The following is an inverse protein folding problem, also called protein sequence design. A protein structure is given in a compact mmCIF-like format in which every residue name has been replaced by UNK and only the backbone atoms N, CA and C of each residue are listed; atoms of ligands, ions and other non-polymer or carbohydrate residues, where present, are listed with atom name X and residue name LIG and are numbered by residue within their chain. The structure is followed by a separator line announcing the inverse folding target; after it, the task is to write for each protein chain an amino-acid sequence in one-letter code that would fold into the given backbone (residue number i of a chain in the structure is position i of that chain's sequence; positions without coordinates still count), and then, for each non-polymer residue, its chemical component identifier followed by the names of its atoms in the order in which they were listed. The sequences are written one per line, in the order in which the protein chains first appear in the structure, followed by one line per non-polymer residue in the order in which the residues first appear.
data_IF_821943405147
#
_entry.id   IF_821943405147
#
_cell.length_a   1.000
_cell.length_b   1.000
_cell.length_c   1.000
_cell.angle_alpha   90.00
_cell.angle_beta   90.00
_cell.angle_gamma   90.00
#
_symmetry.space_group_name_H-M   'P 1'
#
loop_
_entity.id
_entity.type
_entity.pdbx_description
1 polymer ?
#
# COMPACT_ATOMS: atom_id res chain seq x y z
N UNK A 1 17.73 36.86 24.78
CA UNK A 1 16.82 37.89 24.54
C UNK A 1 16.14 38.86 25.12
N UNK A 2 15.73 39.53 24.73
CA UNK A 2 15.60 41.05 25.48
C UNK A 2 13.53 40.94 25.64
N UNK A 3 13.21 39.70 24.37
CA UNK A 3 11.87 39.30 23.64
C UNK A 3 11.63 38.66 23.96
N UNK A 4 10.07 38.13 24.31
CA UNK A 4 9.64 36.83 24.78
C UNK A 4 8.45 36.92 24.36
N UNK A 5 7.65 35.99 22.59
CA UNK A 5 6.53 36.14 22.21
C UNK A 5 5.64 35.30 23.12
N UNK A 6 4.49 35.21 23.64
CA UNK A 6 3.62 34.44 24.02
C UNK A 6 1.75 34.40 23.73
N UNK A 7 1.25 33.63 23.94
CA UNK A 7 -0.31 33.48 23.72
C UNK A 7 -1.22 33.15 24.62
N UNK A 8 -2.35 33.93 24.85
CA UNK A 8 -3.09 33.58 25.93
C UNK A 8 -3.44 31.95 25.54
N UNK A 9 -3.71 31.00 26.83
CA UNK A 9 -3.29 30.29 26.49
C UNK A 9 -2.89 29.21 25.67
N UNK A 10 -1.84 29.61 25.45
CA UNK A 10 -0.58 28.73 24.44
C UNK A 10 -1.27 28.60 22.78
N UNK A 11 -2.03 29.85 22.64
CA UNK A 11 -2.87 29.58 21.48
C UNK A 11 -1.44 29.63 20.17
N UNK A 12 -1.56 28.20 19.25
CA UNK A 12 -0.44 27.90 18.51
C UNK A 12 -0.69 27.03 17.75
N UNK A 13 0.18 26.83 16.61
CA UNK A 13 0.53 25.34 15.72
C UNK A 13 1.19 24.46 16.50
N UNK A 14 0.95 22.91 16.38
CA UNK A 14 1.66 21.90 16.97
C UNK A 14 1.65 22.21 18.44
N UNK A 15 2.98 22.22 19.21
CA UNK A 15 2.67 21.95 20.51
C UNK A 15 2.06 23.53 21.48
N UNK A 16 1.97 24.56 20.80
CA UNK A 16 1.42 25.29 21.14
C UNK A 16 2.68 26.58 21.06
N UNK A 17 2.23 27.96 21.60
CA UNK A 17 3.26 28.85 21.98
C UNK A 17 3.07 28.78 23.53
N UNK A 18 4.48 29.83 24.04
CA UNK A 18 4.21 29.71 25.29
C UNK A 18 2.84 30.71 26.19
N UNK A 19 2.71 30.36 26.89
CA UNK A 19 1.77 30.79 27.75
C UNK A 19 2.02 31.89 28.27
N UNK A 20 0.88 33.25 27.95
CA UNK A 20 0.82 34.31 28.31
C UNK A 20 0.75 34.64 29.86
N UNK A 21 -0.15 33.58 30.89
CA UNK A 21 -0.77 33.74 31.90
C UNK A 21 0.58 33.03 32.66
N UNK A 22 0.89 31.83 31.91
CA UNK A 22 2.10 30.85 32.82
C UNK A 22 3.47 31.74 33.12
N UNK A 23 4.15 32.69 32.40
CA UNK A 23 5.07 33.56 31.81
C UNK A 23 4.51 34.21 32.71
N UNK A 24 3.62 35.35 33.13
CA UNK A 24 2.74 36.31 33.82
C UNK A 24 3.57 36.02 35.67
N UNK A 25 2.81 34.25 35.73
CA UNK A 25 3.25 33.71 37.07
C UNK A 25 4.77 33.54 37.27
N UNK A 26 5.58 33.45 36.26
CA UNK A 26 6.83 33.13 36.83
C UNK A 26 7.57 34.71 37.30
N UNK A 27 7.15 35.53 36.38
CA UNK A 27 7.44 37.13 36.51
C UNK A 27 7.28 37.80 37.87
N UNK A 28 5.82 37.10 38.14
CA UNK A 28 5.89 37.89 39.84
C UNK A 28 6.98 37.44 40.68
N UNK A 29 7.71 35.99 40.67
CA UNK A 29 8.90 36.36 41.31
C UNK A 29 9.70 36.75 41.37
N UNK A 30 10.06 37.91 40.58
CA UNK A 30 11.07 38.86 40.10
C UNK A 30 10.32 40.48 40.12
N UNK A 31 9.41 40.31 40.58
CA UNK A 31 9.23 41.67 41.45
C UNK A 31 7.85 41.75 40.21
N UNK A 32 7.92 41.77 39.38
CA UNK A 32 6.29 42.06 38.15
C UNK A 32 5.20 42.05 38.83
N UNK A 33 4.35 42.83 38.51
CA UNK A 33 3.04 42.93 39.09
C UNK A 33 2.14 43.00 37.44
N UNK A 34 0.85 42.23 37.80
CA UNK A 34 -0.28 42.08 37.13
C UNK A 34 -1.52 42.10 37.61
N UNK A 35 -2.60 42.20 36.94
CA UNK A 35 -3.71 42.19 37.45
C UNK A 35 -4.44 40.61 37.14
N UNK A 36 -4.71 39.40 37.92
CA UNK A 36 -4.74 37.77 37.90
C UNK A 36 -6.31 38.05 37.18
N UNK A 37 -7.27 39.41 37.63
CA UNK A 37 -8.56 39.32 37.09
C UNK A 37 -8.36 39.36 35.46
N UNK A 38 -7.67 40.18 34.74
CA UNK A 38 -7.87 40.27 33.84
C UNK A 38 -7.41 39.14 33.01
N UNK A 39 -6.30 38.19 33.46
CA UNK A 39 -5.52 37.26 32.55
C UNK A 39 -7.03 35.97 33.08
N UNK A 40 -7.19 35.70 34.22
CA UNK A 40 -8.35 34.63 34.41
C UNK A 40 -9.06 35.39 33.23
N UNK A 41 -9.80 36.09 33.26
CA UNK A 41 -10.91 36.74 31.81
C UNK A 41 -10.55 35.98 30.67
N UNK A 42 -9.30 36.64 30.24
CA UNK A 42 -8.58 36.50 29.23
C UNK A 42 -9.01 35.13 28.74
N UNK A 43 -8.27 34.03 29.69
CA UNK A 43 -8.14 32.76 29.57
C UNK A 43 -9.36 31.79 29.45
N UNK A 44 -10.09 32.16 29.79
CA UNK A 44 -11.61 31.60 30.24
C UNK A 44 -12.45 32.00 28.69
N UNK A 45 -11.92 33.07 27.99
CA UNK A 45 -12.43 32.86 26.50
C UNK A 45 -11.63 31.86 25.53
N UNK A 46 -10.08 32.14 26.01
CA UNK A 46 -9.37 31.30 25.07
C UNK A 46 -9.40 29.93 25.13
N UNK A 47 -9.97 29.47 26.51
CA UNK A 47 -10.33 27.94 27.03
C UNK A 47 -11.35 27.35 25.89
N UNK A 48 -12.17 28.06 25.53
CA UNK A 48 -13.50 27.89 24.76
C UNK A 48 -13.15 27.45 23.65
N UNK A 49 -12.31 28.57 23.11
CA UNK A 49 -11.61 28.65 21.57
C UNK A 49 -10.90 27.06 21.97
N UNK A 50 -9.88 27.00 22.36
CA UNK A 50 -9.46 25.95 22.63
C UNK A 50 -9.89 24.50 22.81
N UNK A 51 -11.09 24.46 22.90
CA UNK A 51 -12.12 23.37 22.80
C UNK A 51 -12.44 23.32 21.10
N UNK A 52 -12.52 24.39 20.65
CA UNK A 52 -13.05 24.20 18.76
C UNK A 52 -12.40 23.80 18.14
N UNK A 53 -10.66 24.30 18.40
CA UNK A 53 -9.66 24.55 17.48
C UNK A 53 -8.65 23.47 17.83
N UNK A 54 -8.35 22.65 19.02
CA UNK A 54 -7.88 22.20 19.46
C UNK A 54 -6.24 22.16 19.27
N UNK A 55 -5.69 23.54 19.73
CA UNK A 55 -4.26 23.80 19.44
C UNK A 55 -3.82 23.18 20.98
N UNK A 56 -2.48 23.22 20.92
CA UNK A 56 -1.35 23.17 22.03
C UNK A 56 -1.15 21.35 22.22
N UNK A 57 -0.38 20.91 23.52
CA UNK A 57 0.48 19.97 23.38
C UNK A 57 -0.59 18.64 22.78
N UNK A 58 -0.15 17.72 22.25
CA UNK A 58 -1.24 16.24 22.65
C UNK A 58 -0.17 15.83 22.10
N UNK A 59 -0.27 14.21 21.72
CA UNK A 59 0.28 13.24 20.92
C UNK A 59 0.77 13.13 19.47
N UNK A 60 -0.29 13.86 19.21
CA UNK A 60 0.04 13.52 17.22
C UNK A 60 1.05 14.67 16.96
N UNK A 61 1.06 16.27 17.75
CA UNK A 61 2.16 16.79 17.13
C UNK A 61 3.34 15.92 18.12
N UNK A 62 3.77 15.60 19.21
CA UNK A 62 4.69 15.06 19.68
C UNK A 62 5.53 14.16 18.73
N UNK A 63 4.70 13.41 18.31
CA UNK A 63 4.60 12.18 17.56
C UNK A 63 5.56 12.70 16.55
N UNK A 64 4.60 13.81 15.34
CA UNK A 64 4.80 14.02 13.95
C UNK A 64 6.03 15.11 14.46
N UNK A 65 6.61 15.77 15.56
CA UNK A 65 7.79 16.52 15.38
C UNK A 65 8.92 15.51 15.45
N UNK A 66 9.00 14.56 16.35
CA UNK A 66 10.00 13.50 16.68
C UNK A 66 10.53 12.76 15.60
N UNK A 67 9.21 12.80 14.35
CA UNK A 67 9.71 12.15 12.48
C UNK A 67 9.78 13.50 11.47
N UNK A 68 9.93 14.83 12.13
CA UNK A 68 10.02 15.82 10.98
C UNK A 68 9.10 16.14 10.08
N UNK A 69 7.94 15.71 10.38
CA UNK A 69 6.76 15.67 9.84
C UNK A 69 6.42 17.41 10.42
N UNK A 70 5.84 18.00 9.02
CA UNK A 70 5.15 19.39 8.90
C UNK A 70 3.78 19.63 10.24
N UNK A 71 3.48 20.35 11.01
CA UNK A 71 2.61 20.44 12.10
C UNK A 71 0.93 20.31 11.25
N UNK A 72 1.06 21.17 10.03
CA UNK A 72 0.09 21.32 9.44
C UNK A 72 -0.09 19.83 8.70
N UNK A 73 -0.04 18.86 8.75
CA UNK A 73 -0.27 17.28 8.28
C UNK A 73 -0.81 16.83 9.41
N UNK A 74 -0.45 17.07 10.85
CA UNK A 74 -1.31 16.95 12.33
C UNK A 74 -2.17 17.26 12.38
N UNK A 75 -2.42 18.67 12.10
CA UNK A 75 -3.42 19.22 12.12
C UNK A 75 -4.97 19.49 11.16
N UNK A 76 -4.49 18.84 9.82
CA UNK A 76 -5.32 18.64 9.17
C UNK A 76 -6.38 17.48 9.30
N UNK A 77 -5.48 16.28 10.04
CA UNK A 77 -5.61 14.85 9.92
C UNK A 77 -6.88 15.21 11.71
N UNK A 78 -6.48 15.69 12.19
CA UNK A 78 -7.32 15.84 13.94
C UNK A 78 -8.29 16.67 13.45
N UNK A 79 -8.36 17.85 12.71
CA UNK A 79 -9.35 18.51 12.49
C UNK A 79 -10.33 18.10 11.68
N UNK A 80 -10.16 17.18 10.61
CA UNK A 80 -10.91 16.13 9.69
C UNK A 80 -12.09 15.73 10.18
N UNK A 81 -11.53 15.21 11.17
CA UNK A 81 -12.94 13.65 11.83
C UNK A 81 -13.35 12.90 11.31
N UNK A 82 -12.70 12.53 10.14
CA UNK A 82 -12.83 11.36 9.20
C UNK A 82 -11.60 9.85 9.75
N UNK A 83 -10.70 10.13 10.66
CA UNK A 83 -9.86 9.09 11.25
C UNK A 83 -10.09 9.28 12.57
N UNK A 84 -9.78 7.54 12.88
CA UNK A 84 -9.88 7.64 14.30
C UNK A 84 -8.16 7.69 14.72
N UNK A 85 -7.88 7.84 16.34
CA UNK A 85 -6.50 7.84 16.64
C UNK A 85 -5.52 6.97 15.68
N UNK A 86 -6.06 5.64 15.81
CA UNK A 86 -5.15 4.51 15.35
C UNK A 86 -4.32 5.08 13.58
N UNK A 87 -5.86 5.25 13.12
CA UNK A 87 -5.67 6.15 11.43
C UNK A 87 -4.61 7.05 11.54
N UNK A 88 -4.52 7.87 12.40
CA UNK A 88 -4.08 8.66 12.15
C UNK A 88 -2.55 8.85 12.43
N UNK A 89 -2.44 7.99 13.05
CA UNK A 89 -0.64 6.72 13.52
C UNK A 89 -0.46 6.64 12.16
N UNK A 90 -1.22 5.70 12.07
CA UNK A 90 -0.70 5.01 10.21
C UNK A 90 -0.15 6.10 9.14
N UNK A 91 -1.14 7.05 8.98
CA UNK A 91 -0.91 8.01 8.09
C UNK A 91 0.17 8.98 8.60
N UNK A 92 0.20 9.44 9.14
CA UNK A 92 1.62 10.05 10.08
C UNK A 92 2.90 8.85 10.03
N UNK A 93 3.26 7.54 9.84
CA UNK A 93 4.08 6.55 9.82
C UNK A 93 4.22 6.67 8.45
N UNK A 94 3.49 6.90 7.66
CA UNK A 94 3.55 6.32 6.03
C UNK A 94 3.66 8.33 5.79
N UNK A 95 3.72 9.50 6.04
CA UNK A 95 4.14 10.50 5.77
C UNK A 95 5.60 10.80 6.50
N UNK A 96 6.47 9.97 6.97
CA UNK A 96 7.31 10.42 7.53
C UNK A 96 8.39 9.08 6.68
N UNK A 97 7.90 8.27 6.12
CA UNK A 97 9.00 7.79 4.61
C UNK A 97 9.01 8.47 4.05
N UNK A 98 8.33 10.03 3.83
CA UNK A 98 8.53 11.01 2.83
C UNK A 98 8.75 12.19 3.20
N UNK A 99 9.35 12.98 2.21
CA UNK A 99 9.64 14.30 2.73
C UNK A 99 8.61 15.55 2.82
N UNK A 100 8.39 15.16 4.56
CA UNK A 100 7.39 15.90 4.75
C UNK A 100 7.42 16.54 5.89
N UNK A 101 8.78 17.20 5.51
CA UNK A 101 9.20 18.76 6.75
C UNK A 101 8.81 20.14 5.88
N UNK A 102 8.42 19.87 4.44
CA UNK A 102 7.57 20.88 4.26
C UNK A 102 5.93 20.35 4.02
N UNK A 103 4.95 21.33 3.86
CA UNK A 103 3.74 20.54 3.24
C UNK A 103 3.49 20.80 2.45
N UNK A 104 2.65 19.73 2.05
CA UNK A 104 2.33 19.97 0.44
C UNK A 104 0.54 18.78 0.70
N UNK A 105 -0.65 19.21 -0.15
CA UNK A 105 -2.03 19.14 0.12
C UNK A 105 -1.45 17.56 -1.22
N UNK A 106 -1.08 17.85 -1.87
CA UNK A 106 -0.77 16.60 -2.77
C UNK A 106 -0.06 15.30 -1.96
N UNK A 107 0.81 15.53 -1.46
CA UNK A 107 1.34 14.83 -0.78
C UNK A 107 0.22 13.70 0.47
N UNK A 108 -0.42 14.70 0.88
CA UNK A 108 -1.64 14.10 2.03
C UNK A 108 -2.47 13.47 1.58
N UNK A 109 -3.04 13.87 0.07
CA UNK A 109 -4.06 13.44 -0.58
C UNK A 109 -3.43 11.97 -1.32
N UNK A 110 -2.34 12.46 -1.93
CA UNK A 110 -2.09 10.57 -1.89
C UNK A 110 -1.82 9.30 -0.88
N UNK A 111 -1.35 10.08 0.00
CA UNK A 111 -0.61 9.47 1.43
C UNK A 111 -2.15 8.85 1.81
N UNK A 112 -3.26 9.45 1.82
CA UNK A 112 -4.47 9.15 1.98
C UNK A 112 -4.99 8.34 1.61
N UNK A 113 -5.19 8.62 0.35
CA UNK A 113 -5.64 7.68 -0.43
C UNK A 113 -4.78 6.09 -1.13
N UNK A 114 -3.59 6.35 -0.64
CA UNK A 114 -2.74 4.61 -0.26
C UNK A 114 -2.97 4.22 0.89
N UNK A 115 -3.23 5.06 1.94
CA UNK A 115 -3.65 3.83 3.44
C UNK A 115 -5.23 3.63 3.02
N UNK A 116 -6.50 4.33 2.71
CA UNK A 116 -7.93 4.00 2.18
C UNK A 116 -7.31 2.76 1.13
N UNK A 117 -6.57 2.52 0.15
CA UNK A 117 -6.37 1.53 -0.92
C UNK A 117 -5.89 0.16 0.46
N UNK A 118 -5.18 0.42 1.53
CA UNK A 118 -4.44 -1.14 1.40
C UNK A 118 -5.45 -1.07 2.65
N UNK A 119 -6.12 -0.59 3.36
CA UNK A 119 -6.51 -0.84 4.62
C UNK A 119 -7.46 -2.40 5.09
N UNK A 120 -8.58 -2.28 3.93
CA UNK A 120 -9.44 -3.82 3.46
C UNK A 120 -8.29 -4.88 2.75
N UNK A 121 -7.34 -4.68 3.20
CA UNK A 121 -6.48 -6.14 1.91
C UNK A 121 -6.10 -7.06 2.84
N UNK A 122 -6.49 -8.41 2.24
CA UNK A 122 -5.41 -9.47 3.20
C UNK A 122 -4.48 -9.61 3.48
N UNK A 123 -3.95 -9.51 4.44
CA UNK A 123 -2.70 -10.60 4.77
C UNK A 123 -2.41 -11.68 3.67
N UNK A 124 -1.34 -12.00 3.12
CA UNK A 124 -1.22 -12.62 1.67
C UNK A 124 0.34 -13.76 2.10
N UNK A 125 0.87 -13.20 3.29
CA UNK A 125 2.26 -13.16 3.67
C UNK A 125 1.97 -15.57 3.74
N UNK A 126 3.21 -15.62 3.58
CA UNK A 126 3.28 -17.36 3.40
C UNK A 126 1.95 -18.32 3.24
N UNK A 127 1.48 -17.96 2.12
CA UNK A 127 0.07 -18.45 1.70
C UNK A 127 0.43 -20.03 0.18
N UNK A 128 1.93 -19.49 -0.03
CA UNK A 128 2.62 -20.41 -0.48
C UNK A 128 3.98 -21.17 -0.10
N UNK A 129 4.11 -21.24 1.31
CA UNK A 129 5.10 -21.70 1.82
C UNK A 129 5.40 -23.20 1.62
N UNK A 130 6.74 -23.90 1.07
CA UNK A 130 7.18 -25.05 1.04
C UNK A 130 6.45 -25.49 -0.23
N UNK A 131 5.47 -25.03 -1.10
CA UNK A 131 4.79 -25.38 -2.58
C UNK A 131 5.71 -25.00 -3.27
N UNK A 132 5.73 -25.80 -4.31
CA UNK A 132 6.23 -26.07 -5.87
C UNK A 132 5.24 -24.92 -6.81
N UNK A 133 5.23 -24.06 -7.27
CA UNK A 133 4.65 -23.50 -8.10
C UNK A 133 4.84 -23.38 -9.49
N UNK A 134 3.77 -23.23 -10.34
CA UNK A 134 3.47 -23.16 -11.45
C UNK A 134 2.74 -22.16 -12.25
N UNK A 135 3.33 -20.83 -13.21
CA UNK A 135 2.63 -20.00 -13.03
C UNK A 135 2.62 -19.98 -14.50
N UNK A 136 1.23 -19.95 -15.10
CA UNK A 136 0.58 -20.02 -16.30
C UNK A 136 0.39 -18.40 -17.18
N UNK A 137 1.09 -18.40 -18.26
CA UNK A 137 0.28 -17.22 -18.64
C UNK A 137 -0.43 -17.27 -20.16
N UNK A 138 -0.43 -16.65 -21.52
CA UNK A 138 -1.59 -16.53 -22.09
C UNK A 138 -0.60 -16.94 -23.21
N UNK A 139 0.11 -16.86 -23.60
CA UNK A 139 1.82 -17.09 -24.82
C UNK A 139 1.06 -18.14 -25.83
N UNK A 140 1.84 -18.11 -27.23
CA UNK A 140 1.34 -18.79 -28.30
C UNK A 140 1.67 -20.19 -27.94
N UNK A 141 3.13 -20.30 -27.64
CA UNK A 141 3.49 -21.50 -27.11
C UNK A 141 2.31 -22.34 -26.15
N UNK A 142 1.43 -21.95 -25.67
CA UNK A 142 0.47 -22.82 -25.40
C UNK A 142 -0.41 -23.61 -26.41
N UNK A 143 -1.11 -23.33 -27.54
CA UNK A 143 -1.08 -24.18 -28.84
C UNK A 143 -0.76 -24.91 -28.65
N UNK A 144 0.79 -24.98 -28.59
CA UNK A 144 1.41 -26.92 -29.02
C UNK A 144 1.76 -27.70 -27.94
N UNK A 145 1.93 -26.90 -26.75
CA UNK A 145 2.67 -27.17 -25.48
C UNK A 145 1.76 -27.63 -24.35
N UNK A 146 0.38 -27.13 -24.78
CA UNK A 146 -1.05 -27.14 -23.43
C UNK A 146 -0.69 -28.93 -23.05
N UNK A 147 -0.65 -30.01 -23.84
CA UNK A 147 -0.38 -31.13 -23.34
C UNK A 147 0.76 -31.71 -22.29
N UNK A 148 1.92 -31.27 -23.05
CA UNK A 148 2.97 -31.35 -21.96
C UNK A 148 2.89 -30.78 -20.53
N UNK A 149 1.92 -29.42 -20.67
CA UNK A 149 2.23 -28.56 -19.46
C UNK A 149 0.94 -29.53 -18.48
N UNK A 150 -0.23 -30.10 -18.85
CA UNK A 150 -1.33 -31.06 -18.23
C UNK A 150 -0.65 -32.16 -17.63
N UNK A 151 0.21 -32.60 -18.61
CA UNK A 151 1.23 -33.60 -18.32
C UNK A 151 1.73 -33.36 -16.95
N UNK A 152 2.68 -32.70 -17.26
CA UNK A 152 3.64 -31.90 -15.67
C UNK A 152 3.06 -31.58 -14.65
N UNK A 153 1.71 -31.07 -14.57
CA UNK A 153 0.74 -30.62 -14.06
C UNK A 153 0.26 -31.74 -12.51
N UNK A 154 -0.16 -32.75 -13.64
CA UNK A 154 -0.87 -34.35 -12.51
C UNK A 154 0.49 -35.23 -12.53
N UNK A 155 1.54 -34.76 -12.99
CA UNK A 155 3.28 -35.67 -12.55
C UNK A 155 3.85 -34.82 -11.29
N UNK A 156 3.63 -33.65 -10.99
CA UNK A 156 4.52 -32.57 -9.82
C UNK A 156 3.84 -32.13 -9.15
N UNK A 157 2.00 -32.27 -9.37
CA UNK A 157 1.45 -31.75 -8.66
C UNK A 157 1.97 -30.38 -8.10
N UNK A 158 1.96 -29.38 -8.51
CA UNK A 158 2.55 -27.62 -8.52
C UNK A 158 1.37 -27.66 -7.71
N UNK A 159 1.27 -26.45 -7.45
CA UNK A 159 0.24 -25.18 -6.86
C UNK A 159 -0.05 -24.63 -8.10
N UNK A 160 -0.91 -24.60 -8.99
CA UNK A 160 -1.05 -23.83 -10.50
C UNK A 160 -1.79 -22.64 -10.21
N UNK A 161 -0.90 -21.54 -10.46
CA UNK A 161 -1.83 -19.96 -10.77
C UNK A 161 -1.21 -19.33 -11.94
N UNK A 162 -2.57 -19.35 -12.26
CA UNK A 162 -3.09 -18.38 -13.59
C UNK A 162 -2.93 -16.78 -13.46
N UNK A 163 -2.26 -16.59 -14.92
CA UNK A 163 -2.05 -14.94 -15.04
C UNK A 163 -3.41 -14.52 -15.61
N UNK A 164 -4.61 -13.99 -15.10
CA UNK A 164 -5.86 -13.54 -15.86
C UNK A 164 -6.51 -15.22 -16.46
N UNK A 165 -7.66 -14.90 -17.01
CA UNK A 165 -7.80 -16.51 -17.75
C UNK A 165 -7.46 -16.69 -18.97
N UNK A 166 -6.70 -18.29 -18.33
CA UNK A 166 -6.07 -19.11 -19.52
C UNK A 166 -6.49 -19.91 -20.49
N UNK A 167 -6.57 -19.68 -22.01
CA UNK A 167 -7.35 -20.49 -23.05
C UNK A 167 -7.28 -21.72 -23.37
N UNK A 168 -5.80 -22.28 -22.45
CA UNK A 168 -5.08 -23.67 -23.22
C UNK A 168 -5.47 -24.76 -21.38
N UNK A 169 -5.36 -24.18 -20.18
CA UNK A 169 -5.58 -24.73 -19.31
C UNK A 169 -7.13 -25.25 -18.33
N UNK A 170 -7.75 -25.83 -18.58
CA UNK A 170 -9.15 -26.03 -17.90
C UNK A 170 -8.98 -25.45 -16.07
N UNK A 171 -9.64 -24.95 -15.89
CA UNK A 171 -9.98 -24.53 -14.44
C UNK A 171 -10.16 -24.93 -13.42
N UNK A 172 -10.66 -26.50 -13.84
CA UNK A 172 -9.97 -27.48 -12.68
C UNK A 172 -8.69 -28.02 -12.47
N UNK A 173 -8.10 -27.48 -13.13
CA UNK A 173 -6.39 -27.36 -13.22
C UNK A 173 -6.06 -26.40 -12.64
N UNK A 174 -6.25 -25.69 -12.18
CA UNK A 174 -6.02 -23.79 -11.82
C UNK A 174 -6.39 -23.62 -10.14
N UNK A 175 -5.55 -23.57 -9.25
CA UNK A 175 -5.69 -23.43 -7.91
C UNK A 175 -5.85 -21.94 -8.04
N UNK A 176 -5.44 -20.89 -8.74
CA UNK A 176 -5.56 -19.47 -7.94
C UNK A 176 -5.26 -18.02 -9.17
N UNK A 177 -6.18 -17.52 -9.50
CA UNK A 177 -5.91 -16.41 -10.93
C UNK A 177 -5.72 -15.35 -10.10
N UNK A 178 -4.61 -14.55 -10.65
CA UNK A 178 -4.15 -13.34 -10.18
C UNK A 178 -4.11 -12.51 -11.11
N UNK A 179 -4.54 -11.43 -11.28
CA UNK A 179 -5.14 -10.40 -12.14
C UNK A 179 -5.02 -9.12 -11.08
N UNK A 180 -4.38 -7.92 -12.29
CA UNK A 180 -4.47 -6.57 -11.07
C UNK A 180 -4.49 -5.74 -12.42
N UNK A 181 -5.04 -5.82 -14.02
CA UNK A 181 -4.84 -4.88 -14.74
C UNK A 181 -6.39 -4.48 -15.13
N UNK A 182 -7.25 -3.05 -14.64
CA UNK A 182 -8.16 -2.86 -14.97
C UNK A 182 -8.97 -3.03 -15.85
N UNK A 183 -8.35 -2.31 -16.91
CA UNK A 183 -9.16 -3.21 -18.51
C UNK A 183 -9.23 -4.20 -18.54
N UNK A 184 -8.75 -5.33 -18.23
CA UNK A 184 -8.50 -6.78 -18.54
C UNK A 184 -9.79 -7.41 -17.52
N UNK A 185 -9.70 -7.14 -16.38
CA UNK A 185 -10.55 -7.31 -14.92
C UNK A 185 -12.31 -7.03 -15.58
N UNK A 186 -12.07 -5.53 -16.13
CA UNK A 186 -13.57 -5.29 -16.76
C UNK A 186 -14.08 -5.96 -17.53
N UNK A 187 -13.29 -6.86 -18.34
CA UNK A 187 -13.91 -7.37 -19.45
C UNK A 187 -13.95 -9.04 -18.65
N UNK A 188 -13.08 -9.83 -18.11
CA UNK A 188 -13.21 -10.96 -17.37
C UNK A 188 -13.38 -11.24 -16.41
N UNK A 189 -14.00 -10.31 -15.62
CA UNK A 189 -14.60 -10.31 -14.26
C UNK A 189 -15.40 -11.47 -14.07
N UNK A 190 -16.19 -11.43 -14.61
CA UNK A 190 -17.66 -12.15 -14.68
C UNK A 190 -17.35 -13.62 -15.21
N UNK A 191 -16.32 -14.02 -16.05
CA UNK A 191 -15.79 -15.27 -16.40
C UNK A 191 -14.95 -15.81 -15.40
N UNK A 192 -14.04 -15.02 -14.29
CA UNK A 192 -13.03 -15.39 -13.14
C UNK A 192 -14.36 -15.81 -12.57
N UNK A 193 -15.04 -14.89 -12.00
CA UNK A 193 -15.68 -14.91 -10.92
C UNK A 193 -17.10 -16.41 -10.69
N UNK A 194 -17.28 -17.21 -12.22
CA UNK A 194 -18.24 -17.94 -12.59
C UNK A 194 -17.01 -19.32 -12.14
N UNK A 195 -15.83 -19.10 -12.16
CA UNK A 195 -14.60 -20.04 -11.99
C UNK A 195 -15.23 -20.68 -10.37
N UNK A 196 -15.45 -20.27 -9.60
CA UNK A 196 -15.51 -20.57 -8.10
C UNK A 196 -14.07 -20.96 -7.86
N UNK A 197 -13.08 -20.50 -7.75
CA UNK A 197 -11.43 -20.81 -7.43
C UNK A 197 -11.18 -19.92 -7.00
N UNK A 198 -10.08 -19.84 -6.10
CA UNK A 198 -9.32 -18.78 -5.35
C UNK A 198 -8.67 -17.34 -6.23
N UNK A 199 -9.15 -15.90 -6.23
CA UNK A 199 -8.67 -15.35 -6.99
C UNK A 199 -7.79 -14.45 -5.97
N UNK A 200 -6.59 -13.67 -6.55
CA UNK A 200 -5.86 -12.59 -6.09
C UNK A 200 -6.36 -11.23 -7.32
N UNK A 201 -6.86 -10.21 -6.72
CA UNK A 201 -6.36 -9.05 -6.94
C UNK A 201 -6.53 -7.70 -6.35
N UNK A 202 -6.44 -6.50 -6.88
CA UNK A 202 -6.14 -5.27 -5.71
C UNK A 202 -7.64 -4.81 -6.16
N UNK A 203 -8.85 -5.18 -5.30
CA UNK A 203 -10.36 -4.69 -4.78
C UNK A 203 -10.47 -3.50 -5.34
N UNK A 204 -9.37 -2.69 -4.80
CA UNK A 204 -10.10 -0.86 -4.52
C UNK A 204 -9.43 -0.51 -5.73
N UNK A 205 -9.04 -0.76 -6.99
CA UNK A 205 -8.97 -0.75 -8.24
C UNK A 205 -10.84 -0.89 -9.18
N UNK A 206 -10.95 -1.72 -8.79
CA UNK A 206 -12.40 -2.66 -8.99
C UNK A 206 -13.33 -1.91 -8.42
N UNK A 207 -13.25 -1.41 -6.84
CA UNK A 207 -14.44 -1.93 -5.74
C UNK A 207 -15.94 -1.35 -6.30
N UNK A 208 -15.82 -0.17 -7.02
CA UNK A 208 -17.40 0.40 -8.15
C UNK A 208 -17.83 -0.44 -9.23
N UNK A 209 -17.12 -2.07 -9.93
CA UNK A 209 -17.52 -3.18 -10.32
C UNK A 209 -17.59 -4.03 -10.46
N UNK A 210 -17.65 -4.40 -8.91
CA UNK A 210 -17.94 -5.67 -8.87
C UNK A 210 -18.64 -5.77 -7.41
N UNK A 211 -19.82 -6.59 -7.97
CA UNK A 211 -20.88 -7.11 -7.01
C UNK A 211 -21.03 -7.84 -5.64
N UNK A 212 -20.99 -7.16 -4.64
CA UNK A 212 -20.53 -7.51 -3.55
C UNK A 212 -20.92 -9.23 -3.11
N UNK A 213 -21.56 -9.88 -3.62
CA UNK A 213 -22.02 -10.90 -3.27
C UNK A 213 -20.76 -12.45 -3.65
N UNK A 214 -20.28 -11.47 -4.83
CA UNK A 214 -18.98 -12.89 -5.58
C UNK A 214 -17.35 -12.24 -4.78
N UNK A 215 -17.82 -11.59 -3.78
CA UNK A 215 -16.02 -11.01 -2.72
C UNK A 215 -15.35 -12.14 -1.95
N UNK A 216 -16.03 -13.61 -1.92
CA UNK A 216 -15.67 -14.70 -1.06
C UNK A 216 -15.00 -15.28 -1.59
N UNK A 217 -14.78 -15.24 -2.45
CA UNK A 217 -13.19 -16.64 -2.71
C UNK A 217 -12.14 -15.47 -3.37
N UNK A 218 -12.50 -13.87 -3.25
CA UNK A 218 -11.26 -13.12 -3.40
C UNK A 218 -10.22 -12.69 -2.65
N UNK A 219 -8.99 -12.86 -2.68
CA UNK A 219 -7.94 -12.55 -1.57
C UNK A 219 -7.99 -10.85 -2.12
N UNK A 220 -8.23 -10.38 -1.41
CA UNK A 220 -8.01 -8.33 -2.02
C UNK A 220 -6.14 -8.09 -1.76
N UNK A 221 -5.56 -8.31 -2.02
CA UNK A 221 -4.19 -7.73 -2.13
C UNK A 221 -3.54 -6.33 -2.34
N UNK A 222 -3.31 -5.34 -1.88
CA UNK A 222 -3.23 -4.21 -2.56
C UNK A 222 -2.59 -3.91 -3.25
N UNK A 223 -2.42 -3.00 -4.37
CA UNK A 223 -1.51 -2.48 -5.74
C UNK A 223 -1.51 -0.51 -5.06
N UNK A 224 0.02 -0.14 -5.23
CA UNK A 224 0.04 0.63 -5.26
C UNK A 224 1.37 1.10 -6.01
N UNK A 225 0.58 1.75 -7.14
CA UNK A 225 1.45 2.69 -8.55
C UNK A 225 2.49 3.53 -7.67
N UNK A 226 4.25 3.18 -7.78
CA UNK A 226 5.12 4.14 -7.58
C UNK A 226 5.97 3.92 -8.36
N UNK A 227 6.37 5.10 -8.89
CA UNK A 227 7.84 4.78 -10.03
C UNK A 227 8.79 4.12 -9.30
N UNK A 228 10.00 3.84 -10.32
CA UNK A 228 11.25 2.73 -9.91
C UNK A 228 10.94 1.68 -8.38
N UNK A 229 9.96 1.42 -8.32
CA UNK A 229 9.49 0.56 -7.00
C UNK A 229 8.97 -0.82 -7.78
N UNK A 230 9.70 -2.19 -7.05
CA UNK A 230 9.79 -3.54 -7.13
C UNK A 230 9.44 -3.71 -5.74
N UNK A 231 8.21 -3.89 -5.16
CA UNK A 231 8.41 -4.29 -3.76
C UNK A 231 7.24 -4.74 -3.15
N UNK A 232 7.19 -5.68 -1.81
CA UNK A 232 6.33 -6.36 -1.61
C UNK A 232 5.98 -6.41 0.07
N UNK A 233 4.52 -5.63 0.57
CA UNK A 233 4.49 -5.93 2.02
C UNK A 233 3.08 -7.05 2.54
N UNK A 234 3.36 -7.65 3.58
CA UNK A 234 2.44 -8.82 4.00
C UNK A 234 0.66 -8.66 3.03
N UNK A 235 0.52 -6.87 2.73
CA UNK A 235 -1.06 -6.87 2.67
C UNK A 235 -0.74 -5.99 1.23
N UNK A 236 -0.43 -5.40 1.07
CA UNK A 236 0.42 -4.89 -0.41
C UNK A 236 1.50 -4.80 -1.41
N UNK A 237 1.58 -4.05 -2.38
CA UNK A 237 2.56 -3.94 -3.19
C UNK A 237 2.66 -2.87 -4.05
N UNK A 238 4.10 -2.30 -4.19
CA UNK A 238 4.82 -1.08 -4.77
C UNK A 238 5.26 -1.52 -5.93
N UNK A 239 4.81 -0.64 -7.20
CA UNK A 239 4.60 -1.32 -8.62
C UNK A 239 4.72 -0.23 -9.22
N UNK A 240 5.71 -0.18 -10.38
CA UNK A 240 5.63 1.13 -11.35
C UNK A 240 4.21 0.58 -12.39
N UNK A 241 4.80 -0.80 -13.23
CA UNK A 241 3.69 -0.52 -14.04
C UNK A 241 3.53 -2.29 -13.48
N UNK A 242 2.11 -2.01 -13.30
CA UNK A 242 0.90 -2.79 -13.02
C UNK A 242 0.66 -4.14 -14.00
N UNK A 243 1.81 -5.15 -13.88
CA UNK A 243 1.35 -6.46 -14.75
C UNK A 243 1.15 -7.49 -14.09
N UNK A 244 -0.15 -8.23 -15.14
CA UNK A 244 -0.24 -9.76 -13.89
C UNK A 244 1.20 -10.50 -13.72
N UNK A 245 2.11 -11.15 -14.26
CA UNK A 245 3.63 -11.14 -13.81
C UNK A 245 4.52 -10.83 -12.69
N UNK A 246 4.31 -9.73 -13.09
CA UNK A 246 5.10 -8.43 -11.88
C UNK A 246 4.72 -8.54 -10.76
N UNK A 247 2.84 -8.47 -10.45
CA UNK A 247 2.21 -8.43 -9.53
C UNK A 247 2.11 -9.83 -8.71
N UNK A 248 1.97 -11.21 -9.69
CA UNK A 248 2.25 -12.63 -9.29
C UNK A 248 3.84 -12.56 -8.91
N UNK A 249 4.70 -12.27 -9.01
CA UNK A 249 5.82 -12.20 -8.50
C UNK A 249 6.12 -11.88 -6.90
N UNK A 250 5.62 -10.71 -6.72
CA UNK A 250 5.84 -9.50 -5.59
C UNK A 250 4.87 -10.53 -4.64
N UNK A 251 3.84 -11.30 -4.85
CA UNK A 251 3.04 -12.04 -4.43
C UNK A 251 3.50 -13.37 -3.57
N UNK A 252 4.40 -13.92 -4.69
CA UNK A 252 4.93 -14.91 -4.34
C UNK A 252 6.30 -14.54 -3.29
N UNK A 253 6.62 -13.91 -3.41
CA UNK A 253 7.91 -13.28 -2.95
C UNK A 253 7.97 -12.77 -0.82
N UNK A 254 6.42 -12.84 -1.01
CA UNK A 254 5.79 -13.02 0.92
C UNK A 254 5.63 -14.25 1.01
N UNK A 255 6.13 -15.50 1.08
CA UNK A 255 6.15 -17.24 0.98
C UNK A 255 7.27 -17.46 0.51
N UNK A 256 8.11 -18.72 1.58
CA UNK A 256 9.61 -18.87 1.24
C UNK A 256 8.87 -20.76 0.50
N UNK A 257 9.44 -20.04 -0.65
CA UNK A 257 8.59 -21.56 -2.15
C UNK A 257 9.45 -22.43 -2.02
N UNK A 258 9.37 -23.68 -2.52
CA UNK A 258 10.69 -24.47 -2.92
C UNK A 258 10.80 -24.40 -4.38
N UNK A 259 9.99 -24.27 -5.38
CA UNK A 259 10.29 -23.83 -6.69
C UNK A 259 9.61 -23.00 -7.31
N UNK A 260 9.94 -22.77 -8.69
CA UNK A 260 9.05 -22.01 -9.27
C UNK A 260 9.17 -22.20 -10.51
N UNK A 261 7.94 -22.73 -11.33
CA UNK A 261 8.25 -22.93 -12.89
C UNK A 261 7.19 -22.25 -13.90
N UNK A 262 7.27 -21.93 -14.49
CA UNK A 262 6.51 -21.14 -15.83
C UNK A 262 5.75 -21.90 -17.42
N UNK A 263 4.93 -21.62 -17.71
CA UNK A 263 4.73 -21.93 -18.46
C UNK A 263 3.55 -20.57 -19.64
N UNK A 264 3.87 -20.59 -20.93
CA UNK A 264 3.23 -19.86 -21.92
C UNK A 264 3.31 -18.29 -21.65
N UNK A 265 4.85 -17.80 -20.82
CA UNK A 265 4.95 -16.55 -20.66
C UNK A 265 6.33 -16.67 -21.79
N UNK A 266 5.56 -16.15 -22.50
CA UNK A 266 6.78 -15.78 -24.36
C UNK A 266 7.59 -14.98 -24.13
N UNK A 267 6.74 -14.00 -23.64
CA UNK A 267 6.89 -12.39 -24.13
C UNK A 267 6.69 -11.67 -25.11
N UNK A 268 6.81 -10.59 -25.90
CA UNK A 268 6.54 -10.07 -26.75
C UNK A 268 6.89 -9.60 -28.19
N UNK A 269 6.69 -10.49 -29.27
CA UNK A 269 7.41 -10.26 -30.27
C UNK A 269 8.01 -9.38 -30.97
N UNK A 270 7.42 -8.33 -31.01
CA UNK A 270 7.09 -6.42 -31.57
C UNK A 270 7.47 -5.68 -30.62
N UNK A 271 7.77 -5.97 -29.06
CA UNK A 271 7.48 -5.07 -28.00
C UNK A 271 8.23 -4.99 -27.42
N UNK A 272 10.04 -4.65 -27.83
CA UNK A 272 11.21 -4.51 -26.94
C UNK A 272 11.34 -4.09 -25.20
N UNK A 273 10.70 -2.64 -25.65
CA UNK A 273 10.51 -2.36 -23.96
C UNK A 273 9.97 -2.80 -23.22
N UNK A 274 8.83 -3.50 -23.51
CA UNK A 274 7.45 -4.10 -22.32
C UNK A 274 8.82 -5.80 -22.07
N UNK A 275 9.59 -6.05 -23.39
CA UNK A 275 10.18 -7.25 -22.40
C UNK A 275 11.61 -7.38 -22.09
N UNK A 276 12.28 -5.51 -21.80
CA UNK A 276 13.19 -5.02 -20.42
C UNK A 276 12.75 -4.97 -19.42
N UNK A 277 11.63 -4.67 -19.68
CA UNK A 277 10.81 -4.42 -18.22
C UNK A 277 10.48 -5.71 -17.36
N UNK A 278 9.81 -6.46 -18.29
CA UNK A 278 9.49 -7.75 -17.83
C UNK A 278 11.20 -8.52 -17.20
N UNK A 279 11.86 -8.54 -17.63
CA UNK A 279 13.14 -9.28 -17.86
C UNK A 279 13.66 -8.12 -16.15
N UNK A 280 13.70 -6.99 -15.93
CA UNK A 280 14.00 -6.67 -14.98
C UNK A 280 12.97 -6.96 -13.62
N UNK A 281 11.92 -7.59 -13.71
CA UNK A 281 11.44 -7.90 -12.97
C UNK A 281 11.77 -9.43 -12.50
N UNK A 282 11.95 -9.85 -13.42
CA UNK A 282 12.63 -11.47 -13.40
C UNK A 282 13.51 -11.66 -12.70
N UNK A 283 14.60 -10.75 -12.89
CA UNK A 283 15.73 -10.33 -12.58
C UNK A 283 15.91 -10.66 -11.17
N UNK A 284 15.04 -8.95 -11.10
CA UNK A 284 15.05 -8.45 -9.40
C UNK A 284 14.20 -9.84 -8.57
N UNK A 285 13.39 -10.56 -9.15
CA UNK A 285 12.81 -11.45 -8.62
C UNK A 285 13.80 -12.20 -8.11
N UNK A 286 14.19 -13.00 -8.62
CA UNK A 286 15.50 -14.02 -8.63
C UNK A 286 16.50 -13.94 -7.84
N UNK A 287 17.27 -12.62 -7.96
CA UNK A 287 17.96 -12.14 -7.05
C UNK A 287 17.75 -11.73 -5.70
N UNK A 288 16.54 -11.05 -5.33
CA UNK A 288 15.95 -10.58 -3.95
C UNK A 288 15.87 -12.07 -3.81
N UNK A 289 14.83 -13.60 -3.76
CA UNK A 289 14.43 -14.89 -3.34
C UNK A 289 15.78 -15.71 -3.68
N UNK A 290 16.62 -15.08 -4.38
CA UNK A 290 17.80 -16.34 -4.34
C UNK A 290 16.82 -17.62 -5.07
N UNK A 291 16.09 -17.22 -5.76
CA UNK A 291 15.22 -18.75 -6.57
C UNK A 291 15.38 -18.71 -8.07
N UNK A 292 15.69 -19.02 -9.07
CA UNK A 292 15.53 -19.28 -10.35
C UNK A 292 14.00 -19.54 -10.73
N UNK A 293 13.84 -18.70 -11.69
CA UNK A 293 12.33 -19.31 -12.24
C UNK A 293 12.74 -20.36 -13.58
N UNK A 294 11.94 -21.37 -13.27
CA UNK A 294 12.52 -22.69 -14.43
C UNK A 294 11.41 -22.54 -15.78
N UNK A 295 11.71 -22.28 -16.93
CA UNK A 295 10.97 -21.56 -17.79
C UNK A 295 10.80 -23.06 -18.45
N UNK A 296 9.60 -23.45 -18.67
CA UNK A 296 8.80 -25.13 -19.27
C UNK A 296 8.42 -24.93 -20.58
N UNK A 297 8.44 -23.91 -21.43
CA UNK A 297 8.21 -23.71 -22.33
C UNK A 297 8.72 -21.97 -23.06
N UNK A 298 9.07 -22.59 -24.59
CA UNK A 298 10.18 -21.66 -25.11
C UNK A 298 9.33 -19.95 -24.48
N UNK A 299 10.34 -18.78 -24.18
CA UNK A 299 10.73 -17.84 -23.86
C UNK A 299 11.60 -16.27 -24.04
N UNK A 300 11.21 -15.74 -24.42
CA UNK A 300 12.63 -13.92 -24.74
C UNK A 300 13.20 -14.20 -23.12
N UNK A 301 12.85 -14.39 -22.51
CA UNK A 301 13.33 -14.05 -20.54
C UNK A 301 14.40 -15.03 -20.50
N UNK A 302 15.41 -14.58 -19.49
CA UNK A 302 16.24 -15.20 -18.83
C UNK A 302 16.60 -15.29 -17.29
N UNK A 303 16.82 -15.68 -16.79
CA UNK A 303 17.16 -16.01 -15.29
C UNK A 303 18.51 -14.80 -14.81
#
# INVERSE_FOLDING_TARGET
SNWIDTTVFGMGRGAGNACTENLLLELTKFGYFYNPHFIEKASAYFERLKKVYNWGPNFFYHYGSDRKIHPTYVQKLISSKRYNRSEIIEILQNLSKSKSSAFSNDMLNNIIHDYKNVKNCNDISNIFDNQNLLILGSGDTGVSKKEFIKKYIKKERPIVISLNTNPYIKSDLIDYFISCYDYRLFFEVNKILKLNKKIIMPLNSLAKTLPVYHQKNILNYGLIKKKKRFRSFSKYCELEDPRALSYALLIISQSKIKSISTAFIDGYNNNKVENKLLQKVISSFSNDNKIKINFLTKTLFRN
#
